data_IF_960028362108
#
_entry.id   IF_960028362108
#
_cell.length_a   1.000
_cell.length_b   1.000
_cell.length_c   1.000
_cell.angle_alpha   90.00
_cell.angle_beta   90.00
_cell.angle_gamma   90.00
#
_symmetry.space_group_name_H-M   'P 1'
#
loop_
_entity.id
_entity.type
_entity.pdbx_description
1 polymer ?
#
# COMPACT_ATOMS: atom_id res chain seq x y z
N UNK A 1 9.24 2.84 20.00
CA UNK A 1 8.97 2.44 19.11
C UNK A 1 8.67 0.83 19.01
N UNK A 2 7.07 0.22 19.00
CA UNK A 2 7.17 -1.37 19.49
C UNK A 2 7.49 -2.26 18.15
N UNK A 3 7.70 -3.65 18.27
CA UNK A 3 8.19 -4.71 16.89
C UNK A 3 6.98 -4.18 15.89
N UNK A 4 5.83 -4.23 15.79
CA UNK A 4 5.01 -3.64 15.23
C UNK A 4 5.25 -2.79 14.26
N UNK A 5 5.72 -1.98 14.36
CA UNK A 5 5.92 -0.43 13.82
C UNK A 5 6.71 -0.47 12.83
N UNK A 6 8.00 -1.03 13.30
CA UNK A 6 9.24 -1.70 12.82
C UNK A 6 9.23 -2.94 11.39
N UNK A 7 8.26 -3.71 11.61
CA UNK A 7 7.94 -4.48 11.26
C UNK A 7 6.91 -3.93 9.44
N UNK A 8 5.75 -2.76 10.19
CA UNK A 8 5.13 -2.27 9.16
C UNK A 8 6.10 -1.26 8.22
N UNK A 9 6.99 -0.34 8.88
CA UNK A 9 8.00 0.58 8.22
C UNK A 9 8.71 -0.67 7.22
N UNK A 10 9.45 -2.08 7.47
CA UNK A 10 9.73 -2.93 6.98
C UNK A 10 8.82 -3.49 5.47
N UNK A 11 7.96 -3.75 5.86
CA UNK A 11 7.19 -4.10 4.76
C UNK A 11 6.64 -2.98 3.54
N UNK A 12 6.71 -2.04 4.14
CA UNK A 12 6.35 -0.34 3.35
C UNK A 12 7.49 -0.52 2.37
N UNK A 13 8.43 -0.35 2.92
CA UNK A 13 9.88 0.13 1.96
C UNK A 13 10.18 -1.13 0.96
N UNK A 14 10.33 -2.61 1.27
CA UNK A 14 9.93 -3.71 0.15
C UNK A 14 8.80 -3.88 -0.43
N UNK A 15 8.12 -3.27 -0.21
CA UNK A 15 6.43 -3.18 -0.84
C UNK A 15 6.64 -2.33 -1.90
N UNK A 16 7.15 -1.13 -1.91
CA UNK A 16 7.37 0.30 -2.83
C UNK A 16 8.47 -0.17 -3.67
N UNK A 17 9.00 -0.88 -3.12
CA UNK A 17 10.40 -1.04 -3.58
C UNK A 17 10.24 -2.54 -4.96
N UNK A 18 8.92 -3.56 -4.35
CA UNK A 18 8.99 -4.45 -5.40
C UNK A 18 8.46 -3.99 -6.56
N UNK A 19 6.70 -2.84 -6.23
CA UNK A 19 6.15 -2.09 -7.33
C UNK A 19 7.11 -1.53 -8.36
N UNK A 20 8.07 -1.01 -7.68
CA UNK A 20 9.03 0.16 -8.69
C UNK A 20 9.84 -0.80 -9.87
N UNK A 21 10.22 -2.10 -9.04
CA UNK A 21 10.92 -2.82 -9.63
C UNK A 21 10.40 -4.32 -11.06
N UNK A 22 8.56 -3.32 -11.19
CA UNK A 22 7.80 -4.49 -11.85
C UNK A 22 7.41 -5.16 -11.03
N UNK A 23 7.51 -6.04 -9.74
CA UNK A 23 7.22 -7.07 -9.67
C UNK A 23 6.01 -6.73 -8.32
N UNK A 24 4.93 -7.03 -9.36
CA UNK A 24 3.37 -6.28 -8.84
C UNK A 24 3.05 -7.12 -7.60
N UNK A 25 3.69 -8.43 -8.05
CA UNK A 25 3.07 -9.47 -7.11
C UNK A 25 3.48 -9.56 -5.35
N UNK A 26 4.74 -10.12 -5.83
CA UNK A 26 5.98 -9.33 -4.45
C UNK A 26 4.80 -8.04 -3.70
N UNK A 27 4.84 -6.92 -4.60
CA UNK A 27 4.76 -5.57 -4.16
C UNK A 27 3.19 -5.36 -3.45
N UNK A 28 2.25 -5.90 -4.22
CA UNK A 28 0.68 -5.82 -3.76
C UNK A 28 0.67 -6.83 -2.47
N UNK A 29 1.81 -8.25 -2.08
CA UNK A 29 1.66 -8.46 -0.86
C UNK A 29 2.26 -8.10 0.43
N UNK A 30 3.18 -7.60 0.29
CA UNK A 30 4.10 -6.37 1.06
C UNK A 30 2.83 -5.35 1.37
N UNK A 31 2.54 -5.11 0.75
CA UNK A 31 1.31 -3.54 0.97
C UNK A 31 0.32 -4.09 1.40
N UNK A 32 0.16 -5.14 1.28
CA UNK A 32 -1.15 -5.85 1.97
C UNK A 32 -1.29 -6.29 3.42
N UNK A 33 0.31 -6.41 3.78
CA UNK A 33 0.68 -6.78 5.72
C UNK A 33 0.86 -5.25 6.14
N UNK A 34 1.36 -4.26 5.41
CA UNK A 34 0.70 -2.62 5.78
C UNK A 34 -0.56 -2.44 6.49
N UNK A 35 -1.21 -3.05 5.19
CA UNK A 35 -2.82 -2.43 5.74
C UNK A 35 -3.24 -3.33 6.71
N UNK A 36 -3.16 -4.59 6.83
CA UNK A 36 -3.25 -5.63 8.09
C UNK A 36 -3.11 -4.98 8.74
N UNK A 37 -2.14 -4.38 9.45
CA UNK A 37 -1.47 -3.34 10.70
C UNK A 37 -1.99 -2.63 11.00
N UNK A 38 -1.98 -1.33 9.74
CA UNK A 38 -2.38 -0.32 9.72
C UNK A 38 -3.71 0.31 8.14
N UNK A 39 -4.81 -0.19 8.49
CA UNK A 39 -5.53 -0.18 7.64
C UNK A 39 -5.89 1.29 7.16
N UNK A 40 -5.51 2.41 7.92
CA UNK A 40 -5.54 3.80 7.22
C UNK A 40 -4.10 4.45 7.00
N UNK A 41 -3.23 3.45 6.22
CA UNK A 41 -1.90 3.55 5.96
C UNK A 41 -1.83 4.61 4.37
N UNK A 42 -2.40 5.60 4.45
CA UNK A 42 -2.44 6.08 3.06
C UNK A 42 -1.52 6.02 1.83
N UNK A 43 -0.12 5.76 2.06
CA UNK A 43 1.07 5.34 1.50
C UNK A 43 1.02 4.09 1.02
N UNK A 44 0.38 2.85 1.60
CA UNK A 44 0.19 1.84 1.29
C UNK A 44 -1.08 1.82 0.37
N UNK A 45 -1.88 2.19 0.66
CA UNK A 45 -3.05 2.34 -0.34
C UNK A 45 -2.52 3.05 -1.95
N UNK A 46 -2.18 4.10 -1.77
CA UNK A 46 -1.54 4.67 -2.84
C UNK A 46 -0.43 3.86 -4.01
N UNK A 47 0.71 3.10 -3.10
CA UNK A 47 1.29 2.32 -4.18
C UNK A 47 0.56 1.04 -4.42
N UNK A 48 -0.31 0.42 -3.74
CA UNK A 48 -1.57 -0.93 -4.33
C UNK A 48 -1.86 -0.75 -5.00
N UNK A 49 -2.42 0.45 -5.20
CA UNK A 49 -3.18 1.08 -6.93
C UNK A 49 -2.11 0.82 -7.67
N UNK A 50 -1.33 0.78 -7.89
CA UNK A 50 0.18 0.50 -8.77
C UNK A 50 0.54 -0.72 -8.72
N UNK A 51 0.28 -1.96 -7.43
CA UNK A 51 0.41 -3.30 -8.09
C UNK A 51 -0.73 -3.96 -8.15
N UNK A 52 -1.99 -3.37 -7.91
CA UNK A 52 -3.09 -4.26 -8.45
C UNK A 52 -3.24 -4.25 -10.09
N UNK A 53 -3.99 -5.37 -10.66
CA UNK A 53 -4.37 -5.91 -11.89
C UNK A 53 -5.68 -5.15 -12.36
N UNK A 54 -6.88 -5.05 -12.21
CA UNK A 54 -7.77 -4.68 -12.44
C UNK A 54 -8.17 -2.63 -12.22
N UNK A 55 -8.62 -2.45 -12.91
CA UNK A 55 -9.25 -0.92 -13.19
C UNK A 55 -10.14 -0.37 -11.89
N UNK A 56 -11.04 -1.94 -11.66
CA UNK A 56 -11.64 -1.87 -10.38
C UNK A 56 -10.76 -2.06 -8.87
N UNK A 57 -10.14 -2.66 -8.60
CA UNK A 57 -8.81 -2.93 -7.47
C UNK A 57 -8.36 -1.74 -7.57
N UNK A 58 -8.18 -1.03 -8.42
CA UNK A 58 -7.11 0.48 -8.24
C UNK A 58 -7.75 1.72 -7.71
N UNK A 59 -9.16 1.95 -8.89
CA UNK A 59 -10.00 2.70 -8.45
C UNK A 59 -10.53 2.68 -6.96
N UNK A 60 -10.61 1.68 -5.97
CA UNK A 60 -10.87 1.07 -4.81
C UNK A 60 -9.91 1.44 -3.79
N UNK A 61 -8.49 0.96 -4.42
CA UNK A 61 -6.98 1.70 -4.02
C UNK A 61 -7.42 3.29 -3.29
N UNK A 62 -7.43 4.40 -4.50
CA UNK A 62 -7.53 5.30 -4.77
C UNK A 62 -8.37 6.39 -3.87
N UNK A 63 -9.92 5.44 -3.82
CA UNK A 63 -10.91 5.82 -2.86
C UNK A 63 -10.88 5.92 -1.40
N UNK A 64 -9.63 4.85 -0.98
CA UNK A 64 -8.99 4.77 0.09
C UNK A 64 -8.34 5.59 0.56
N UNK A 65 -7.65 6.35 -0.29
CA UNK A 65 -6.49 7.14 -0.02
C UNK A 65 -6.81 8.62 0.15
N UNK A 66 -8.18 8.78 -0.82
CA UNK A 66 -9.12 10.14 -0.52
C UNK A 66 -10.12 10.14 0.58
N UNK A 67 -10.02 8.58 0.78
CA UNK A 67 -11.26 8.63 2.27
C UNK A 67 -10.29 9.09 3.32
N UNK A 68 -9.23 8.44 3.64
CA UNK A 68 -7.76 8.79 4.50
C UNK A 68 -7.32 10.43 4.72
N UNK A 69 -7.42 10.76 3.17
CA UNK A 69 -6.47 12.27 3.43
C UNK A 69 -7.01 12.88 1.94
N UNK A 70 -8.36 13.55 2.41
CA UNK A 70 -8.71 14.31 1.10
C UNK A 70 -8.33 15.22 0.29
N UNK A 71 -7.29 15.66 0.59
CA UNK A 71 -6.34 16.60 -0.02
C UNK A 71 -5.58 15.96 -1.08
N UNK A 72 -5.36 14.33 -0.84
CA UNK A 72 -4.44 13.97 -2.24
C UNK A 72 -5.26 13.80 -3.28
N UNK A 73 -5.13 14.83 -3.47
CA UNK A 73 -5.42 14.97 -5.52
C UNK A 73 -4.67 14.97 -6.51
#
# INVERSE_FOLDING_TARGET
MSESEQSVQTWLKAGITAVKQGDRVQGRQLLEKVLAADERHETAWLWLSGAVETAEERQICLENVLAINPDNQ
#
